data_IF_243738723680
#
_entry.id   IF_243738723680
#
_cell.length_a   1.000
_cell.length_b   1.000
_cell.length_c   1.000
_cell.angle_alpha   90.00
_cell.angle_beta   90.00
_cell.angle_gamma   90.00
#
_symmetry.space_group_name_H-M   'P 1'
#
loop_
_entity.id
_entity.type
_entity.pdbx_description
1 polymer ?
#
# COMPACT_ATOMS: atom_id res chain seq x y z
N UNK A 1 5.59 6.84 6.94
CA UNK A 1 5.26 8.34 7.44
C UNK A 1 3.81 8.34 6.62
N UNK A 2 2.15 8.69 7.20
CA UNK A 2 1.21 8.74 6.57
C UNK A 2 1.52 10.17 6.19
N UNK A 3 1.20 10.57 4.64
CA UNK A 3 0.57 11.78 4.85
C UNK A 3 -0.75 12.36 4.06
N UNK A 4 -1.50 12.97 4.77
CA UNK A 4 -2.80 12.99 4.10
C UNK A 4 -2.65 13.52 3.29
N UNK A 5 -3.51 13.59 1.74
CA UNK A 5 -3.50 14.44 0.22
C UNK A 5 -4.54 14.99 0.07
N UNK A 6 -5.87 14.30 0.70
CA UNK A 6 -7.71 14.79 0.32
C UNK A 6 -7.96 14.09 1.37
N UNK A 7 -9.25 14.32 1.80
CA UNK A 7 -10.45 13.43 1.93
C UNK A 7 -10.57 12.12 2.16
N UNK A 8 -10.10 11.62 1.11
CA UNK A 8 -10.15 9.89 0.81
C UNK A 8 -8.98 9.65 0.11
N UNK A 9 -7.34 10.26 0.48
CA UNK A 9 -5.92 10.05 -0.37
C UNK A 9 -4.95 10.46 0.62
N UNK A 10 -4.01 9.66 1.04
CA UNK A 10 -2.68 9.42 1.88
C UNK A 10 -2.14 9.11 0.91
N UNK A 11 -0.81 9.49 1.16
CA UNK A 11 0.35 9.07 0.62
C UNK A 11 1.25 8.45 1.75
N UNK A 12 1.97 6.81 1.82
CA UNK A 12 2.55 6.43 2.59
C UNK A 12 4.14 6.41 2.03
N UNK A 13 4.59 7.24 2.59
CA UNK A 13 5.96 7.83 2.37
C UNK A 13 7.25 7.37 3.86
N UNK A 14 7.60 6.43 3.45
CA UNK A 14 9.14 6.21 4.32
C UNK A 14 10.45 6.97 4.10
N UNK A 15 10.54 8.08 3.82
CA UNK A 15 11.54 9.29 3.39
C UNK A 15 12.21 8.96 2.12
N UNK A 16 11.99 7.99 1.41
CA UNK A 16 12.60 7.75 0.64
C UNK A 16 11.70 8.53 -0.90
N UNK A 17 12.12 8.96 -2.15
CA UNK A 17 11.36 9.42 -3.60
C UNK A 17 10.09 7.83 -3.79
N UNK A 18 9.39 7.80 -4.66
CA UNK A 18 8.70 6.96 -4.92
C UNK A 18 7.60 6.69 -3.98
N UNK A 19 6.81 7.20 -3.26
CA UNK A 19 5.89 7.01 -2.05
C UNK A 19 4.64 6.90 -3.12
N UNK A 20 4.42 5.32 -2.69
CA UNK A 20 2.51 5.07 -3.11
C UNK A 20 1.74 5.78 -2.62
N UNK A 21 0.26 6.23 -3.17
CA UNK A 21 -0.58 6.86 -2.34
C UNK A 21 -1.42 5.95 -2.27
N UNK A 22 -2.69 5.50 -1.62
CA UNK A 22 -3.78 5.24 -1.30
C UNK A 22 -5.14 5.88 -1.40
N UNK A 23 -5.77 5.45 -2.10
CA UNK A 23 -7.05 6.34 -2.47
C UNK A 23 -8.56 5.69 -2.19
N UNK A 24 -8.99 5.91 -1.14
CA UNK A 24 -10.80 5.13 -1.02
C UNK A 24 -11.53 5.81 -2.04
N UNK A 25 -11.76 4.53 -2.89
CA UNK A 25 -12.62 4.76 -4.17
C UNK A 25 -14.52 4.70 -3.43
N UNK A 26 -14.21 3.93 -2.72
CA UNK A 26 -16.15 3.75 -2.19
C UNK A 26 -15.85 2.42 -0.98
N UNK A 27 -16.78 2.16 -0.20
CA UNK A 27 -16.43 1.63 1.53
C UNK A 27 -15.96 0.50 0.89
N UNK A 28 -15.83 -0.22 0.02
CA UNK A 28 -15.35 -1.64 -0.35
C UNK A 28 -13.77 -1.61 -0.79
N UNK A 29 -13.96 -0.48 -1.25
CA UNK A 29 -12.61 -0.57 -2.82
C UNK A 29 -11.76 0.59 -2.44
N UNK A 30 -10.49 0.61 -2.52
CA UNK A 30 -9.15 1.43 -2.71
C UNK A 30 -8.42 1.04 -3.73
N UNK A 31 -7.72 2.38 -3.89
CA UNK A 31 -7.16 2.79 -4.78
C UNK A 31 -5.51 2.44 -4.53
N UNK A 32 -4.30 1.70 -5.16
CA UNK A 32 -2.88 1.70 -4.83
C UNK A 32 -2.38 2.25 -5.43
N UNK A 33 -1.24 3.20 -5.66
CA UNK A 33 -1.04 3.89 -6.91
C UNK A 33 0.65 4.36 -6.66
N UNK A 34 1.65 3.66 -7.78
CA UNK A 34 2.80 3.70 -7.32
C UNK A 34 3.16 5.21 -7.50
N UNK A 35 4.64 5.70 -8.02
CA UNK A 35 5.27 6.58 -8.51
C UNK A 35 5.15 6.44 -9.78
N UNK A 36 5.17 5.65 -10.81
CA UNK A 36 5.25 5.66 -11.73
C UNK A 36 3.71 5.90 -12.71
N UNK A 37 2.63 6.10 -11.34
CA UNK A 37 1.45 5.51 -12.47
C UNK A 37 0.51 4.39 -12.48
N UNK A 38 1.22 3.42 -12.17
CA UNK A 38 0.49 2.50 -12.35
C UNK A 38 -0.33 2.33 -11.00
N UNK A 39 -1.64 1.32 -11.06
CA UNK A 39 -2.31 1.44 -10.02
C UNK A 39 -2.90 -0.10 -10.06
N UNK A 40 -3.36 -0.19 -8.92
CA UNK A 40 -4.35 -1.74 -8.82
C UNK A 40 -5.39 -0.93 -8.04
N UNK A 41 -6.31 -1.73 -7.94
CA UNK A 41 -7.62 -1.92 -7.22
C UNK A 41 -8.43 -3.17 -6.28
N UNK A 42 -7.90 -2.85 -5.18
CA UNK A 42 -8.15 -3.86 -3.72
C UNK A 42 -9.09 -3.32 -2.85
N UNK A 43 -9.68 -4.64 -2.75
CA UNK A 43 -10.23 -4.44 -1.20
C UNK A 43 -10.10 -4.13 0.00
N UNK A 44 -11.03 -3.60 0.77
CA UNK A 44 -10.44 -3.04 2.39
C UNK A 44 -10.32 -4.07 2.76
N UNK A 45 -10.77 -5.30 2.95
CA UNK A 45 -9.95 -6.44 3.63
C UNK A 45 -8.93 -6.88 3.02
N UNK A 46 -8.67 -6.59 1.83
CA UNK A 46 -7.19 -7.20 0.96
C UNK A 46 -6.57 -6.53 1.13
N UNK A 47 -6.51 -5.36 1.34
CA UNK A 47 -5.34 -4.01 1.54
C UNK A 47 -4.91 -4.56 3.22
N UNK A 48 -6.24 -4.54 4.35
CA UNK A 48 -5.61 -5.07 5.21
C UNK A 48 -4.72 -6.32 5.99
N UNK A 49 -4.89 -7.08 4.42
CA UNK A 49 -4.29 -8.31 5.11
C UNK A 49 -2.78 -8.16 4.65
N UNK A 50 -2.21 -7.21 3.17
CA UNK A 50 -1.11 -6.93 2.63
C UNK A 50 -0.40 -6.44 3.66
N UNK A 51 -0.53 -5.65 4.95
CA UNK A 51 0.20 -5.80 6.04
C UNK A 51 0.43 -7.09 6.78
N UNK A 52 -0.31 -7.87 7.04
CA UNK A 52 0.39 -9.38 7.43
C UNK A 52 1.12 -9.98 6.16
N UNK A 53 0.73 -9.92 5.32
CA UNK A 53 1.60 -10.27 4.10
C UNK A 53 2.58 -10.14 4.40
N UNK A 54 3.24 -9.03 4.35
CA UNK A 54 4.84 -8.27 4.54
C UNK A 54 5.20 -8.76 5.61
N UNK A 55 4.71 -9.15 6.86
CA UNK A 55 5.02 -9.43 7.81
C UNK A 55 5.42 -10.79 7.64
N UNK A 56 4.63 -11.82 7.46
CA UNK A 56 4.72 -13.20 7.10
C UNK A 56 5.96 -13.67 6.19
N UNK A 57 6.47 -12.66 4.71
CA UNK A 57 7.30 -12.62 4.25
C UNK A 57 8.69 -12.37 4.94
N UNK A 58 8.02 -11.40 5.54
CA UNK A 58 9.86 -10.50 6.52
C UNK A 58 10.07 -11.96 7.36
N UNK A 59 9.43 -12.56 8.14
CA UNK A 59 9.44 -13.74 8.56
C UNK A 59 10.13 -14.83 8.45
N UNK A 60 9.74 -14.94 6.84
CA UNK A 60 10.18 -16.05 6.22
C UNK A 60 11.51 -15.78 5.55
N UNK A 61 12.41 -15.09 5.80
CA UNK A 61 13.70 -14.61 5.18
C UNK A 61 14.42 -15.14 4.44
N UNK A 62 14.57 -16.49 4.41
CA UNK A 62 14.84 -17.47 3.31
C UNK A 62 14.13 -17.10 1.53
N UNK A 63 13.21 -16.76 1.77
CA UNK A 63 12.49 -16.18 0.27
C UNK A 63 13.01 -15.11 -0.57
N UNK A 64 13.55 -14.27 0.65
CA UNK A 64 14.05 -13.11 -0.07
C UNK A 64 15.27 -12.84 -0.52
N UNK A 65 16.07 -13.95 -0.10
CA UNK A 65 17.63 -14.01 -0.72
C UNK A 65 17.81 -14.80 -1.89
N UNK A 66 16.66 -15.08 -2.04
CA UNK A 66 16.55 -15.80 -3.39
C UNK A 66 17.56 -15.05 -4.35
#
# INVERSE_FOLDING_TARGET
MIKKEGPNKVRVCCGRKGCPTVEKLDENSYKVTDDDGNSIIVKKEELKLMGDAVQAISEDQQLING
#
